data_IF_423488253352
#
_entry.id   IF_423488253352
#
_cell.length_a   1.000
_cell.length_b   1.000
_cell.length_c   1.000
_cell.angle_alpha   90.00
_cell.angle_beta   90.00
_cell.angle_gamma   90.00
#
_symmetry.space_group_name_H-M   'P 1'
#
loop_
_entity.id
_entity.type
_entity.pdbx_description
1 polymer ?
#
# COMPACT_ATOMS: atom_id res chain seq x y z
N UNK A 1 1.77 8.68 28.12
CA UNK A 1 0.61 9.60 28.32
C UNK A 1 0.19 10.41 27.55
N UNK A 2 0.73 11.56 28.16
CA UNK A 2 0.45 13.29 27.83
C UNK A 2 1.65 13.04 26.57
N UNK A 3 2.63 12.47 26.87
CA UNK A 3 3.35 12.68 25.21
C UNK A 3 2.58 12.23 24.18
N UNK A 4 1.79 10.62 24.56
CA UNK A 4 1.58 10.55 23.15
C UNK A 4 -0.08 11.48 22.76
N UNK A 5 -0.37 11.85 23.53
CA UNK A 5 -2.18 13.03 23.66
C UNK A 5 -1.54 13.87 22.28
N UNK A 6 0.09 14.57 23.22
CA UNK A 6 0.62 15.55 22.48
C UNK A 6 1.32 15.05 20.66
N UNK A 7 1.65 13.87 20.43
CA UNK A 7 1.90 12.97 19.39
C UNK A 7 0.64 12.67 18.20
N UNK A 8 -0.43 12.58 18.85
CA UNK A 8 -1.77 12.13 18.21
C UNK A 8 -1.85 13.80 17.79
N UNK A 9 -2.34 14.72 18.17
CA UNK A 9 -2.97 15.90 18.31
C UNK A 9 -2.03 16.69 17.30
N UNK A 10 -0.79 16.98 17.33
CA UNK A 10 0.46 17.30 16.38
C UNK A 10 0.36 16.41 14.68
N UNK A 11 0.39 15.23 14.71
CA UNK A 11 -0.61 14.26 13.53
C UNK A 11 -1.54 14.81 13.13
N UNK A 12 -2.27 15.03 13.89
CA UNK A 12 -3.50 15.24 13.20
C UNK A 12 -3.81 16.71 12.78
N UNK A 13 -3.30 17.45 13.34
CA UNK A 13 -3.50 18.99 12.95
C UNK A 13 -2.51 19.07 11.67
N UNK A 14 -1.66 18.10 11.63
CA UNK A 14 -0.23 18.28 10.29
C UNK A 14 -1.48 17.50 9.08
N UNK A 15 -2.49 16.62 9.93
CA UNK A 15 -2.95 16.07 8.49
C UNK A 15 -4.26 16.73 8.17
N UNK A 16 -4.86 17.68 8.72
CA UNK A 16 -5.58 18.71 8.58
C UNK A 16 -5.07 19.55 7.69
N UNK A 17 -3.95 20.20 8.47
CA UNK A 17 -3.41 21.21 7.20
C UNK A 17 -2.92 21.14 5.55
N UNK A 18 -2.68 19.60 5.94
CA UNK A 18 -2.36 19.04 4.37
C UNK A 18 -3.94 18.89 3.72
N UNK A 19 -4.78 18.63 4.29
CA UNK A 19 -5.88 18.20 3.73
C UNK A 19 -6.42 19.49 2.95
N UNK A 20 -6.59 20.92 3.91
CA UNK A 20 -7.08 21.87 3.79
C UNK A 20 -6.22 22.96 3.12
N UNK A 21 -5.24 22.79 3.12
CA UNK A 21 -4.03 23.21 2.60
C UNK A 21 -4.16 22.76 0.63
N UNK A 22 -3.15 22.02 0.28
CA UNK A 22 -2.59 21.63 -0.73
C UNK A 22 -3.83 20.49 -1.56
N UNK A 23 -4.96 20.21 -0.19
CA UNK A 23 -6.11 19.06 -0.89
C UNK A 23 -7.01 19.85 -1.40
N UNK A 24 -7.86 20.64 -0.63
CA UNK A 24 -8.56 21.27 -1.21
C UNK A 24 -8.25 21.84 -2.73
N UNK A 25 -7.25 22.56 -2.52
CA UNK A 25 -6.96 23.27 -3.92
C UNK A 25 -6.70 22.17 -4.89
N UNK A 26 -6.07 21.30 -4.74
CA UNK A 26 -5.62 19.94 -5.52
C UNK A 26 -7.53 19.63 -5.98
N UNK A 27 -7.95 19.41 -5.08
CA UNK A 27 -9.20 18.63 -5.65
C UNK A 27 -10.40 19.80 -6.37
N UNK A 28 -10.17 20.93 -6.55
CA UNK A 28 -10.53 21.93 -6.95
C UNK A 28 -10.45 22.38 -8.66
N UNK A 29 -8.59 22.51 -8.39
CA UNK A 29 -7.98 22.51 -9.53
C UNK A 29 -7.85 21.35 -10.30
N UNK A 30 -7.66 20.24 -10.15
CA UNK A 30 -7.11 19.06 -11.08
C UNK A 30 -8.94 19.07 -11.99
N UNK A 31 -10.28 18.98 -11.70
CA UNK A 31 -11.19 18.46 -12.59
C UNK A 31 -10.69 19.79 -13.56
N UNK A 32 -11.03 21.08 -12.69
CA UNK A 32 -11.16 22.30 -13.71
C UNK A 32 -9.87 22.21 -14.42
N UNK A 33 -8.39 21.85 -14.19
CA UNK A 33 -7.64 21.65 -15.34
C UNK A 33 -8.15 20.63 -16.17
N UNK A 34 -8.20 19.63 -16.15
CA UNK A 34 -9.06 18.55 -16.81
C UNK A 34 -9.77 18.70 -18.00
N UNK A 35 -10.93 19.25 -17.24
CA UNK A 35 -12.19 19.93 -18.39
C UNK A 35 -11.70 21.27 -18.66
N UNK A 36 -11.29 22.01 -18.58
CA UNK A 36 -10.67 22.47 -19.38
C UNK A 36 -9.45 22.22 -20.25
N UNK A 37 -8.49 21.06 -20.42
CA UNK A 37 -7.48 20.63 -21.18
C UNK A 37 -8.80 20.09 -22.02
N UNK A 38 -9.88 18.84 -21.72
CA UNK A 38 -10.44 18.04 -22.61
C UNK A 38 -10.90 18.99 -23.82
N UNK A 39 -11.97 20.04 -23.13
CA UNK A 39 -12.53 21.04 -23.80
C UNK A 39 -11.62 21.41 -24.95
N UNK A 40 -10.68 22.28 -24.66
CA UNK A 40 -9.50 22.81 -25.85
C UNK A 40 -9.24 21.64 -26.81
N UNK A 41 -8.76 20.81 -26.56
CA UNK A 41 -8.56 19.18 -27.64
C UNK A 41 -9.56 19.19 -28.44
N UNK A 42 -10.98 18.75 -27.79
CA UNK A 42 -11.73 18.39 -28.76
C UNK A 42 -12.35 19.57 -29.67
N UNK A 43 -11.99 21.09 -29.57
CA UNK A 43 -12.55 22.39 -30.09
C UNK A 43 -11.13 22.09 -31.33
N UNK A 44 -9.90 21.83 -31.10
CA UNK A 44 -8.90 21.64 -31.76
C UNK A 44 -9.34 20.85 -32.67
N UNK A 45 -8.89 19.51 -32.31
CA UNK A 45 -9.25 17.87 -33.37
C UNK A 45 -9.40 17.09 -32.12
N UNK A 46 -10.71 16.25 -32.32
CA UNK A 46 -10.78 15.36 -32.08
C UNK A 46 -10.70 13.62 -32.14
N UNK A 47 -9.80 13.74 -33.01
CA UNK A 47 -9.11 12.37 -33.24
C UNK A 47 -7.62 12.47 -32.69
N UNK A 48 -7.01 13.62 -32.60
CA UNK A 48 -6.12 13.68 -31.73
C UNK A 48 -5.72 13.50 -30.12
N UNK A 49 -7.01 14.26 -29.66
CA UNK A 49 -7.79 13.73 -28.30
C UNK A 49 -8.23 12.44 -28.30
N UNK A 50 -8.65 11.38 -28.91
CA UNK A 50 -9.36 10.37 -28.82
C UNK A 50 -8.10 9.18 -28.72
N UNK A 51 -7.03 9.80 -29.79
CA UNK A 51 -5.71 9.11 -29.41
C UNK A 51 -4.99 9.12 -28.04
N UNK A 52 -5.16 10.74 -27.67
CA UNK A 52 -4.24 10.84 -26.35
C UNK A 52 -4.80 10.49 -25.13
N UNK A 53 -6.32 10.22 -25.45
CA UNK A 53 -6.88 9.75 -24.21
C UNK A 53 -7.42 8.30 -23.87
N UNK A 54 -7.02 7.68 -25.81
CA UNK A 54 -7.08 6.06 -25.38
C UNK A 54 -6.68 5.24 -24.27
N UNK A 55 -5.51 5.76 -23.55
CA UNK A 55 -4.28 4.89 -23.03
C UNK A 55 -4.80 4.97 -21.40
N UNK A 56 -5.69 6.58 -21.27
CA UNK A 56 -5.73 6.45 -19.80
C UNK A 56 -7.13 5.12 -19.31
N UNK A 57 -7.91 5.10 -19.98
CA UNK A 57 -9.49 3.68 -19.54
C UNK A 57 -8.29 2.53 -19.48
N UNK A 58 -6.93 2.17 -19.95
CA UNK A 58 -6.20 1.31 -19.80
C UNK A 58 -5.19 1.14 -18.74
N UNK A 59 -4.88 2.26 -18.25
CA UNK A 59 -4.05 2.76 -17.21
C UNK A 59 -5.14 2.66 -15.78
N UNK A 60 -6.47 2.85 -16.17
CA UNK A 60 -7.67 2.75 -14.95
C UNK A 60 -7.49 1.60 -14.33
N UNK A 61 -7.41 0.59 -15.47
CA UNK A 61 -7.98 -0.92 -15.43
C UNK A 61 -6.88 -1.34 -15.40
N UNK A 62 -5.62 -0.86 -15.56
CA UNK A 62 -4.82 -2.10 -15.05
C UNK A 62 -4.39 -1.79 -13.48
N UNK A 63 -4.20 -0.56 -13.14
CA UNK A 63 -4.52 0.14 -11.75
C UNK A 63 -5.98 -0.42 -10.43
N UNK A 64 -6.90 -0.66 -10.97
CA UNK A 64 -7.97 -1.85 -10.84
C UNK A 64 -7.33 -2.68 -10.03
N UNK A 65 -6.81 -3.51 -11.28
CA UNK A 65 -6.41 -4.52 -10.58
C UNK A 65 -5.12 -4.97 -10.35
N UNK A 66 -4.29 -4.19 -9.77
CA UNK A 66 -3.29 -4.23 -9.43
C UNK A 66 -3.74 -4.03 -7.58
N UNK A 67 -4.62 -3.13 -7.44
CA UNK A 67 -4.83 -2.66 -6.47
C UNK A 67 -5.75 -3.25 -5.97
N UNK A 68 -6.12 -4.37 -5.80
CA UNK A 68 -7.12 -5.68 -5.40
C UNK A 68 -6.00 -6.37 -4.64
N UNK A 69 -4.81 -6.95 -5.79
CA UNK A 69 -3.86 -7.74 -5.22
C UNK A 69 -2.67 -7.24 -4.41
N UNK A 70 -2.84 -6.19 -4.56
CA UNK A 70 -1.91 -5.77 -2.97
C UNK A 70 -2.93 -5.85 -1.77
N UNK A 71 -3.65 -5.22 -2.13
CA UNK A 71 -5.04 -5.12 -0.88
C UNK A 71 -5.03 -6.73 0.19
N UNK A 72 -4.81 -7.31 -0.52
CA UNK A 72 -4.79 -8.69 -0.56
C UNK A 72 -3.66 -9.14 0.07
N UNK A 73 -2.54 -9.13 -0.77
CA UNK A 73 -0.88 -9.48 -0.17
C UNK A 73 -1.16 -8.99 0.71
N UNK A 74 -1.22 -7.62 1.60
CA UNK A 74 -0.83 -6.54 2.23
C UNK A 74 -1.98 -7.15 3.46
N UNK A 75 -2.74 -7.76 3.67
CA UNK A 75 -3.69 -8.01 4.35
C UNK A 75 -3.07 -9.52 4.92
N UNK A 76 -2.61 -10.52 4.01
CA UNK A 76 -2.00 -11.57 4.39
C UNK A 76 -0.72 -11.79 5.07
N UNK A 77 -0.03 -10.48 4.64
CA UNK A 77 1.85 -10.08 5.20
C UNK A 77 0.70 -9.60 6.84
N UNK A 78 -0.02 -8.79 6.85
CA UNK A 78 -0.44 -8.33 8.14
C UNK A 78 -1.67 -9.84 9.35
N UNK A 79 -1.71 -10.68 8.84
CA UNK A 79 -2.36 -11.72 9.57
C UNK A 79 -0.77 -12.75 9.85
N UNK A 80 -0.15 -12.88 9.17
CA UNK A 80 1.37 -13.31 9.08
C UNK A 80 2.46 -12.96 10.25
N UNK A 81 2.19 -11.44 10.02
CA UNK A 81 2.89 -10.61 11.45
C UNK A 81 2.32 -10.67 12.73
N UNK A 82 1.09 -11.03 12.90
CA UNK A 82 -0.21 -10.92 13.65
C UNK A 82 0.34 -12.94 14.66
N UNK A 83 0.28 -13.01 13.88
CA UNK A 83 0.75 -14.47 14.12
C UNK A 83 1.96 -15.01 14.80
N UNK A 84 2.85 -14.55 14.07
CA UNK A 84 4.71 -14.36 14.91
C UNK A 84 4.75 -13.61 15.64
N UNK A 85 3.83 -12.61 16.14
CA UNK A 85 3.66 -11.73 17.35
C UNK A 85 2.98 -12.63 18.38
N UNK A 86 1.88 -13.25 18.01
CA UNK A 86 1.68 -13.91 19.31
C UNK A 86 1.90 -14.88 19.32
N UNK A 87 2.83 -15.81 18.58
CA UNK A 87 4.10 -16.75 19.33
C UNK A 87 5.22 -16.44 19.92
N UNK A 88 5.44 -15.13 19.72
CA UNK A 88 6.72 -14.67 20.72
C UNK A 88 6.28 -13.74 21.98
N UNK A 89 4.77 -13.40 21.78
CA UNK A 89 4.12 -13.30 23.21
C UNK A 89 3.94 -14.05 24.00
N UNK A 90 3.45 -15.38 23.42
CA UNK A 90 2.93 -16.54 24.12
C UNK A 90 4.54 -17.05 24.86
N UNK A 91 5.51 -17.56 23.91
CA UNK A 91 7.15 -17.56 24.07
C UNK A 91 7.11 -17.13 25.09
N UNK A 92 7.28 -15.52 25.45
CA UNK A 92 7.49 -14.69 26.42
C UNK A 92 6.94 -14.86 27.72
N UNK A 93 5.67 -14.49 27.80
CA UNK A 93 4.49 -15.02 28.69
C UNK A 93 4.88 -16.21 29.75
N UNK A 94 5.50 -17.05 28.94
CA UNK A 94 5.39 -18.68 29.52
C UNK A 94 6.76 -19.32 29.23
N UNK A 95 7.99 -18.79 29.10
CA UNK A 95 9.31 -18.69 29.23
C UNK A 95 9.67 -19.69 30.19
N UNK A 96 9.35 -19.29 31.46
CA UNK A 96 9.24 -20.32 32.68
C UNK A 96 9.04 -22.33 32.19
N UNK A 97 8.33 -22.01 31.47
CA UNK A 97 7.86 -23.48 30.95
C UNK A 97 8.16 -23.92 30.50
N UNK A 98 8.98 -22.95 28.90
CA UNK A 98 9.52 -23.45 27.98
C UNK A 98 10.88 -24.07 28.33
N UNK A 99 11.62 -23.36 29.29
CA UNK A 99 12.41 -23.76 30.18
C UNK A 99 12.35 -25.46 31.47
N UNK A 100 11.45 -25.18 31.39
CA UNK A 100 11.33 -26.39 32.51
C UNK A 100 10.75 -27.87 31.95
N UNK A 101 10.56 -27.25 30.68
CA UNK A 101 10.43 -28.53 29.53
C UNK A 101 11.68 -28.42 28.37
N UNK A 102 13.10 -28.13 28.54
CA UNK A 102 13.53 -27.64 27.70
C UNK A 102 13.45 -27.88 26.08
N UNK A 103 12.42 -26.82 26.05
CA UNK A 103 11.51 -26.89 24.56
C UNK A 103 12.00 -25.65 23.59
N UNK A 104 13.20 -24.81 24.58
CA UNK A 104 13.54 -23.88 23.44
C UNK A 104 13.86 -24.10 22.20
N UNK A 105 14.49 -25.21 22.04
CA UNK A 105 15.47 -25.44 20.43
C UNK A 105 13.77 -25.71 19.86
N UNK A 106 12.78 -26.47 20.09
CA UNK A 106 11.00 -26.29 19.57
C UNK A 106 10.31 -25.27 18.83
N UNK A 107 10.59 -24.59 20.24
CA UNK A 107 10.01 -23.17 19.87
C UNK A 107 11.00 -22.72 18.91
N UNK A 108 11.80 -22.60 18.60
CA UNK A 108 12.98 -21.80 17.67
C UNK A 108 12.45 -22.20 16.46
N UNK A 109 12.60 -23.74 16.42
CA UNK A 109 11.94 -24.07 14.93
C UNK A 109 10.68 -23.86 14.45
N UNK A 110 9.51 -23.79 15.54
CA UNK A 110 8.26 -23.34 14.92
C UNK A 110 8.68 -21.65 14.67
N UNK A 111 9.21 -20.97 15.25
CA UNK A 111 9.23 -19.11 15.32
C UNK A 111 9.99 -19.23 13.94
N UNK A 112 11.27 -20.38 13.21
CA UNK A 112 11.80 -20.08 11.87
C UNK A 112 10.86 -20.52 10.95
N UNK A 113 9.74 -21.48 11.08
CA UNK A 113 8.91 -21.50 9.92
C UNK A 113 7.86 -20.89 10.27
N UNK A 114 7.26 -19.80 10.79
CA UNK A 114 6.33 -19.05 10.76
C UNK A 114 7.07 -17.55 10.58
N UNK A 115 8.65 -17.64 10.27
CA UNK A 115 9.32 -16.03 9.75
C UNK A 115 9.64 -16.90 8.32
N UNK A 116 9.74 -17.74 7.92
CA UNK A 116 9.49 -18.13 6.58
C UNK A 116 8.52 -17.53 5.68
N UNK A 117 7.40 -18.15 6.51
CA UNK A 117 6.02 -18.05 5.82
C UNK A 117 5.80 -16.37 5.37
N UNK A 118 6.10 -15.83 6.53
CA UNK A 118 5.96 -13.99 6.90
C UNK A 118 6.57 -13.26 5.73
N UNK A 119 7.98 -14.05 5.84
CA UNK A 119 9.26 -13.33 4.33
C UNK A 119 8.42 -13.72 3.56
N UNK A 120 8.01 -15.18 2.71
CA UNK A 120 7.41 -15.21 0.97
C UNK A 120 5.94 -14.92 1.18
N UNK A 121 5.42 -14.13 1.92
CA UNK A 121 3.86 -13.38 1.76
C UNK A 121 4.77 -11.81 1.80
N UNK A 122 5.71 -11.51 2.29
CA UNK A 122 6.52 -10.20 2.17
C UNK A 122 6.83 -10.16 0.61
N UNK A 123 7.56 -11.28 0.17
CA UNK A 123 8.28 -11.53 -0.92
C UNK A 123 7.18 -11.01 -2.09
N UNK A 124 6.00 -11.95 -2.10
CA UNK A 124 4.94 -11.68 -2.76
C UNK A 124 4.61 -10.48 -3.18
N UNK A 125 4.18 -9.70 -1.38
CA UNK A 125 4.09 -8.07 -2.17
C UNK A 125 5.07 -7.53 -2.17
N UNK A 126 6.21 -7.42 -2.00
CA UNK A 126 7.25 -6.66 -2.78
C UNK A 126 7.52 -7.06 -4.34
N UNK A 127 6.99 -8.24 -4.84
CA UNK A 127 7.08 -8.43 -6.56
C UNK A 127 5.83 -7.36 -7.12
N UNK A 128 4.67 -8.07 -6.50
CA UNK A 128 3.39 -7.10 -6.53
C UNK A 128 3.83 -5.71 -6.68
N UNK A 129 4.57 -4.95 -5.92
CA UNK A 129 4.85 -3.62 -5.64
C UNK A 129 5.76 -2.93 -6.92
N UNK A 130 7.08 -3.93 -6.90
CA UNK A 130 7.52 -3.78 -7.92
C UNK A 130 6.95 -3.65 -9.33
N UNK A 131 5.89 -4.52 -9.87
CA UNK A 131 5.27 -4.87 -10.86
C UNK A 131 4.67 -3.51 -11.72
N UNK A 132 4.40 -2.50 -10.43
CA UNK A 132 3.43 -1.81 -10.86
C UNK A 132 4.33 -0.16 -11.74
N UNK A 133 5.18 -0.02 -11.56
CA UNK A 133 5.86 0.93 -11.87
C UNK A 133 6.30 0.77 -13.34
N UNK A 134 7.03 -0.26 -14.09
CA UNK A 134 7.68 -0.87 -15.33
C UNK A 134 5.95 -1.02 -15.97
N UNK A 135 4.96 -1.53 -15.52
CA UNK A 135 3.69 -1.53 -15.99
C UNK A 135 3.10 -0.09 -16.34
N UNK A 136 3.15 0.71 -15.37
CA UNK A 136 2.56 2.07 -15.78
C UNK A 136 3.65 3.10 -16.70
N UNK A 137 4.43 2.89 -16.64
CA UNK A 137 5.64 3.45 -17.64
C UNK A 137 5.57 3.19 -18.63
N UNK A 138 5.51 1.40 -19.04
CA UNK A 138 5.01 1.04 -20.39
C UNK A 138 4.01 1.51 -21.02
N UNK A 139 3.15 1.73 -20.14
CA UNK A 139 1.52 2.40 -20.93
C UNK A 139 1.95 3.89 -21.39
N UNK A 140 2.68 4.69 -20.26
CA UNK A 140 2.76 6.18 -20.55
C UNK A 140 3.61 6.21 -21.33
N UNK A 141 4.76 5.39 -21.96
CA UNK A 141 5.66 5.67 -23.26
C UNK A 141 4.58 5.34 -24.67
N UNK A 142 3.51 4.43 -24.44
CA UNK A 142 2.50 4.84 -25.65
C UNK A 142 2.14 6.36 -26.18
N UNK A 143 2.14 7.24 -25.57
CA UNK A 143 1.73 8.53 -25.52
C UNK A 143 2.28 9.49 -25.68
#
# INVERSE_FOLDING_TARGET
RTGDLMSRVINDISAVRVLLGPGVLNLVNAPLYYLYAVVLMLSMDVRMTLAAVLPYPLLIWAVRNFRGKILTASLRVQEQMAELSNHVQENLSGMHVVKAYNQEANQTREFVGLNEDFQEKNLELARLRGLINPFMQGISGLT
#
